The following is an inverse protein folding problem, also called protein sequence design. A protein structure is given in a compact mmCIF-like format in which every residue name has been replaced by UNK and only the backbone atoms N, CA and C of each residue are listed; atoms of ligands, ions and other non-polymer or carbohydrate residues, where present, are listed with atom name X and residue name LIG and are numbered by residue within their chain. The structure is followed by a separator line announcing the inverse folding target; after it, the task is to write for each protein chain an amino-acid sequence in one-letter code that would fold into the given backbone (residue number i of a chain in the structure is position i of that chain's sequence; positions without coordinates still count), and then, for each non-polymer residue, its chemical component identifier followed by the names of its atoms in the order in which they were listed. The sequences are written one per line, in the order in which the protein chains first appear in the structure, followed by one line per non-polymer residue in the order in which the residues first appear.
data_IF_655817581974
#
_entry.id   IF_655817581974
#
_cell.length_a   1.000
_cell.length_b   1.000
_cell.length_c   1.000
_cell.angle_alpha   90.00
_cell.angle_beta   90.00
_cell.angle_gamma   90.00
#
_symmetry.space_group_name_H-M   'P 1'
#
loop_
_entity.id
_entity.type
_entity.pdbx_description
1 polymer ?
#
# COMPACT_ATOMS: atom_id res chain seq x y z
N UNK A 1 20.19 15.34 -9.44
CA UNK A 1 19.59 14.36 -8.12
C UNK A 1 20.46 13.69 -8.23
N UNK A 2 20.48 13.38 -6.57
CA UNK A 2 21.06 12.46 -6.47
C UNK A 2 20.87 11.16 -6.61
N UNK A 3 21.07 9.73 -6.97
CA UNK A 3 20.93 8.33 -6.99
C UNK A 3 20.08 7.81 -6.33
N UNK A 4 20.66 7.86 -4.89
CA UNK A 4 19.36 7.63 -4.17
C UNK A 4 18.01 7.83 -3.97
N UNK A 5 18.03 9.59 -4.13
CA UNK A 5 16.15 10.41 -4.94
C UNK A 5 15.90 9.70 -5.37
N UNK A 6 16.19 8.98 -6.57
CA UNK A 6 15.85 8.91 -7.57
C UNK A 6 15.24 7.68 -7.66
N UNK A 7 16.16 6.85 -6.81
CA UNK A 7 15.63 5.68 -6.40
C UNK A 7 14.52 5.32 -4.95
N UNK A 8 14.59 6.28 -4.47
CA UNK A 8 13.49 6.35 -3.26
C UNK A 8 12.36 6.94 -3.63
N UNK A 9 12.16 7.79 -5.03
CA UNK A 9 11.28 8.56 -5.37
C UNK A 9 10.62 7.10 -6.46
N UNK A 10 10.87 6.29 -7.01
CA UNK A 10 10.66 5.04 -7.72
C UNK A 10 10.18 4.38 -6.73
N UNK A 11 10.60 3.91 -5.66
CA UNK A 11 10.12 3.11 -4.61
C UNK A 11 8.69 3.54 -3.74
N UNK A 12 8.47 5.01 -3.50
CA UNK A 12 7.61 5.98 -3.21
C UNK A 12 6.45 5.37 -4.39
N UNK A 13 6.75 5.70 -5.31
CA UNK A 13 5.43 5.69 -6.42
C UNK A 13 4.98 4.13 -6.37
N UNK A 14 6.11 3.26 -6.32
CA UNK A 14 5.42 1.74 -6.28
C UNK A 14 4.90 1.71 -5.22
N UNK A 15 5.18 1.83 -4.08
CA UNK A 15 4.31 2.19 -2.97
C UNK A 15 2.67 2.41 -3.23
N UNK A 16 2.81 3.78 -3.34
CA UNK A 16 1.93 4.77 -3.48
C UNK A 16 0.56 3.67 -4.70
N UNK A 17 1.33 3.15 -5.76
CA UNK A 17 0.20 2.41 -6.81
C UNK A 17 0.02 1.21 -6.19
N UNK A 18 0.55 0.19 -5.42
CA UNK A 18 0.00 -0.65 -4.88
C UNK A 18 -0.75 -0.78 -3.60
N UNK A 19 -0.11 0.29 -2.60
CA UNK A 19 -1.61 0.72 -1.87
C UNK A 19 -3.12 1.01 -2.25
N UNK A 20 -2.83 1.69 -3.40
CA UNK A 20 -4.41 2.05 -4.51
C UNK A 20 -5.13 1.02 -5.29
N UNK A 21 -3.90 0.09 -5.43
CA UNK A 21 -4.75 -1.37 -6.04
C UNK A 21 -5.38 -2.22 -5.08
N UNK A 22 -4.72 -2.51 -3.31
CA UNK A 22 -5.24 -2.69 -2.63
C UNK A 22 -6.46 -2.46 -1.45
N UNK A 23 -6.82 -0.47 -1.75
CA UNK A 23 -7.58 0.04 -1.56
C UNK A 23 -9.09 -0.26 -2.54
N UNK A 24 -8.17 -0.35 -3.41
CA UNK A 24 -10.02 -0.66 -4.79
C UNK A 24 -10.23 -2.27 -4.86
N UNK A 25 -9.52 -2.98 -4.32
CA UNK A 25 -9.95 -4.35 -4.21
C UNK A 25 -11.05 -4.55 -2.48
N UNK A 26 -10.33 -3.93 -1.71
CA UNK A 26 -11.21 -3.98 -0.50
C UNK A 26 -12.38 -3.20 -0.77
N UNK A 27 -12.56 -1.86 -1.91
CA UNK A 27 -13.90 -1.28 -2.13
C UNK A 27 -14.72 -2.27 -2.95
N UNK A 28 -14.39 -3.28 -3.86
CA UNK A 28 -15.55 -4.44 -4.17
C UNK A 28 -15.90 -5.02 -3.24
N UNK A 29 -17.36 -4.40 -3.04
CA UNK A 29 -18.35 -5.22 -2.06
C UNK A 29 -17.95 -6.93 -2.00
N UNK A 30 -18.42 -7.52 -0.90
CA UNK A 30 -18.43 -9.17 -0.67
C UNK A 30 -19.47 -9.80 -1.68
N UNK A 31 -19.14 -11.00 -1.97
CA UNK A 31 -20.66 -11.56 -2.62
C UNK A 31 -21.54 -12.35 -1.43
N UNK A 32 -22.82 -12.37 -1.85
CA UNK A 32 -23.80 -12.89 -1.40
C UNK A 32 -23.92 -14.09 -0.72
N UNK A 33 -22.91 -14.53 -1.24
CA UNK A 33 -22.45 -16.51 -0.45
C UNK A 33 -21.94 -16.25 -0.14
N UNK A 34 -22.71 -17.30 1.67
CA UNK A 34 -22.04 -17.27 2.78
C UNK A 34 -20.72 -18.12 2.70
N UNK A 35 -20.28 -19.26 1.90
CA UNK A 35 -18.67 -19.86 2.07
C UNK A 35 -17.78 -18.78 1.32
N UNK A 36 -18.28 -17.89 0.12
CA UNK A 36 -17.66 -16.83 -0.33
C UNK A 36 -17.22 -16.08 0.53
N UNK A 37 -17.91 -15.17 1.29
CA UNK A 37 -17.69 -14.29 2.34
C UNK A 37 -16.64 -14.65 3.52
N UNK A 38 -16.80 -15.82 3.65
CA UNK A 38 -15.92 -15.66 5.29
C UNK A 38 -14.48 -16.07 4.51
N UNK A 39 -14.12 -16.25 2.89
CA UNK A 39 -12.83 -15.96 2.76
C UNK A 39 -12.49 -14.91 2.38
N UNK A 40 -13.69 -14.01 1.65
CA UNK A 40 -13.09 -12.65 1.40
C UNK A 40 -13.39 -11.30 2.53
N UNK A 41 -13.70 -12.06 3.47
CA UNK A 41 -13.50 -11.17 5.11
C UNK A 41 -11.97 -11.29 5.56
N UNK A 42 -11.46 -12.90 5.16
CA UNK A 42 -10.50 -12.90 5.62
C UNK A 42 -9.31 -12.39 4.94
N UNK A 43 -9.42 -12.43 3.48
CA UNK A 43 -8.52 -11.86 2.18
C UNK A 43 -8.59 -10.25 2.27
N UNK A 44 -10.14 -9.80 3.13
CA UNK A 44 -9.92 -8.21 3.38
C UNK A 44 -9.20 -7.68 4.44
N UNK A 45 -9.05 -8.49 5.43
CA UNK A 45 -8.30 -8.47 6.73
C UNK A 45 -6.53 -8.52 6.20
N UNK A 46 -6.18 -9.42 5.58
CA UNK A 46 -4.74 -9.60 5.16
C UNK A 46 -4.81 -8.15 4.08
N UNK A 47 -5.74 -8.11 2.92
CA UNK A 47 -4.93 -6.86 2.04
C UNK A 47 -5.18 -5.13 2.82
N UNK A 48 -6.03 -5.44 4.39
CA UNK A 48 -5.74 -4.17 5.20
C UNK A 48 -4.64 -4.13 6.12
N UNK A 49 -3.75 -5.19 6.58
CA UNK A 49 -2.60 -5.09 6.86
C UNK A 49 -1.36 -4.81 5.88
N UNK A 50 -1.20 -5.55 4.91
CA UNK A 50 -0.77 -5.11 3.88
C UNK A 50 -0.48 -4.10 3.64
N UNK A 51 -1.91 -2.99 3.33
CA UNK A 51 -1.87 -1.64 3.22
C UNK A 51 -1.12 -0.60 4.41
N UNK A 52 -1.60 -1.57 5.17
CA UNK A 52 -0.77 -0.71 6.71
C UNK A 52 0.23 -0.56 6.24
N UNK A 53 1.25 -1.95 6.58
CA UNK A 53 2.24 -1.97 6.49
C UNK A 53 3.34 -0.92 5.26
N UNK A 54 2.52 -0.81 4.42
CA UNK A 54 3.00 -0.51 3.31
C UNK A 54 3.00 1.37 3.71
N UNK A 55 2.33 1.37 3.98
CA UNK A 55 2.15 3.13 4.45
C UNK A 55 2.69 3.54 5.15
N UNK A 56 3.38 2.82 6.26
CA UNK A 56 4.14 3.01 7.10
C UNK A 56 5.72 2.97 6.70
N UNK A 57 5.70 2.59 5.53
CA UNK A 57 7.22 2.25 4.74
C UNK A 57 7.22 2.91 3.76
N UNK A 58 6.04 4.00 2.81
CA UNK A 58 5.80 5.30 2.74
C UNK A 58 6.17 6.40 3.52
N UNK A 59 5.61 6.19 4.72
CA UNK A 59 5.87 7.32 5.29
C UNK A 59 7.72 7.26 5.95
N UNK A 60 8.23 6.36 5.81
CA UNK A 60 9.39 6.14 6.19
C UNK A 60 10.47 7.08 5.30
N UNK A 61 10.14 6.08 3.78
CA UNK A 61 10.44 6.86 2.45
C UNK A 61 10.49 8.19 2.24
N UNK A 62 9.17 9.12 3.14
CA UNK A 62 9.02 10.30 2.98
C UNK A 62 9.76 11.09 3.24
N UNK A 63 10.01 10.83 4.66
CA UNK A 63 10.83 11.00 5.66
C UNK A 63 12.42 11.23 5.49
N UNK A 64 12.79 10.22 4.82
CA UNK A 64 14.32 9.81 4.10
C UNK A 64 14.48 11.08 2.95
N UNK A 65 13.45 11.45 2.08
CA UNK A 65 13.06 12.40 0.85
C UNK A 65 13.39 13.72 1.33
N UNK A 66 12.29 14.02 2.78
CA UNK A 66 12.63 15.08 2.93
C UNK A 66 14.10 15.60 3.48
N UNK A 67 14.42 14.64 4.17
CA UNK A 67 16.17 14.75 4.57
C UNK A 67 17.53 15.14 3.46
N UNK A 68 17.25 14.54 2.64
CA UNK A 68 17.54 14.71 1.47
C UNK A 68 17.36 15.77 0.62
N UNK A 69 16.54 16.60 0.79
CA UNK A 69 16.07 17.90 0.12
C UNK A 69 16.12 18.99 0.92
N UNK A 70 16.57 18.74 2.45
CA UNK A 70 17.01 19.80 3.15
C UNK A 70 18.83 20.43 3.28
#
# INVERSE_FOLDING_TARGET
MSQEKEELLAKKNELEERIQKIRQDLSRGYSADSEERATELENSDVLFEIARVAEEELESIDKKLRQLNE
#
